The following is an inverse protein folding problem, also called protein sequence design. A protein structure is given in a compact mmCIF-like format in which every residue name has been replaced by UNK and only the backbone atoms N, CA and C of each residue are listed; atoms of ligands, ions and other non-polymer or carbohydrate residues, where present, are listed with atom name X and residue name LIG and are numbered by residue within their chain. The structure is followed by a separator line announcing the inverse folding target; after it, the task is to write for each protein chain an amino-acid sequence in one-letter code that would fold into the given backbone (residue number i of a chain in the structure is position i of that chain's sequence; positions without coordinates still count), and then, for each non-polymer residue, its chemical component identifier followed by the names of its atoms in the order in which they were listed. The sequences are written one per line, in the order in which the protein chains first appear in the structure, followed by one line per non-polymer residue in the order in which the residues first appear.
data_IF_604081454107
#
_entry.id   IF_604081454107
#
_cell.length_a   1.000
_cell.length_b   1.000
_cell.length_c   1.000
_cell.angle_alpha   90.00
_cell.angle_beta   90.00
_cell.angle_gamma   90.00
#
_symmetry.space_group_name_H-M   'P 1'
#
loop_
_entity.id
_entity.type
_entity.pdbx_description
1 polymer ?
#
# COMPACT_ATOMS: atom_id res chain seq x y z
N UNK A 1 -4.15 13.39 -25.31
CA UNK A 1 -3.94 13.44 -24.64
C UNK A 1 -5.00 13.03 -23.38
N UNK A 2 -4.99 11.73 -22.68
CA UNK A 2 -6.07 12.05 -21.55
C UNK A 2 -5.79 12.35 -20.06
N UNK A 3 -6.71 12.86 -19.63
CA UNK A 3 -6.59 13.56 -18.11
C UNK A 3 -6.24 12.51 -17.49
N UNK A 4 -5.38 12.57 -15.97
CA UNK A 4 -5.80 11.89 -15.08
C UNK A 4 -6.05 12.73 -13.98
N UNK A 5 -6.75 11.89 -13.33
CA UNK A 5 -7.55 12.63 -11.58
C UNK A 5 -6.49 11.48 -10.71
N UNK A 6 -6.27 11.98 -9.35
CA UNK A 6 -5.79 11.50 -8.66
C UNK A 6 -5.68 10.44 -7.97
N UNK A 7 -7.38 9.97 -7.68
CA UNK A 7 -7.75 8.73 -7.71
C UNK A 7 -6.99 7.69 -8.44
N UNK A 8 -7.16 7.64 -9.97
CA UNK A 8 -6.58 6.58 -10.63
C UNK A 8 -5.40 6.67 -11.00
N UNK A 9 -4.62 7.28 -9.87
CA UNK A 9 -3.10 7.37 -9.63
C UNK A 9 -2.95 6.78 -8.09
N UNK A 10 -3.70 6.92 -6.93
CA UNK A 10 -3.37 6.83 -5.93
C UNK A 10 -3.93 5.18 -5.60
N UNK A 11 -3.26 4.25 -5.09
CA UNK A 11 -3.44 2.84 -4.57
C UNK A 11 -4.55 2.78 -3.92
N UNK A 12 -5.62 1.68 -3.77
CA UNK A 12 -6.40 1.65 -3.17
C UNK A 12 -6.31 2.10 -1.36
N UNK A 13 -7.40 1.95 -0.89
CA UNK A 13 -7.51 2.56 0.77
C UNK A 13 -7.30 1.28 1.89
N UNK A 14 -7.36 0.00 1.18
CA UNK A 14 -5.93 -0.87 1.77
C UNK A 14 -4.94 -0.53 2.12
N UNK A 15 -4.32 -0.50 0.76
CA UNK A 15 -2.52 0.10 0.99
C UNK A 15 -2.38 0.73 1.59
N UNK A 16 -3.29 2.53 1.32
CA UNK A 16 -3.03 3.59 1.62
C UNK A 16 -3.05 3.34 3.33
N UNK A 17 -3.86 2.77 3.47
CA UNK A 17 -4.15 2.32 5.26
C UNK A 17 -3.12 1.95 5.78
N UNK A 18 -2.36 0.50 5.01
CA UNK A 18 -1.56 0.01 6.07
C UNK A 18 0.28 0.57 5.61
N UNK A 19 0.12 1.00 4.47
CA UNK A 19 1.39 1.88 4.40
C UNK A 19 1.20 3.66 5.88
N UNK A 20 -0.34 4.03 5.89
CA UNK A 20 -0.25 5.15 7.40
C UNK A 20 0.49 4.43 8.57
N UNK A 21 -0.59 3.08 8.22
CA UNK A 21 -0.11 2.24 9.49
C UNK A 21 1.14 1.65 9.98
N UNK A 22 2.10 1.90 9.13
CA UNK A 22 3.43 1.54 9.37
C UNK A 22 4.52 3.29 9.50
N UNK A 23 4.28 3.94 8.42
CA UNK A 23 4.72 5.20 8.76
C UNK A 23 4.27 6.13 10.08
N UNK A 24 2.70 6.10 10.45
CA UNK A 24 2.76 5.96 12.06
C UNK A 24 2.34 7.75 12.15
N UNK A 25 2.13 7.84 13.07
CA UNK A 25 1.48 9.27 13.35
C UNK A 25 2.64 10.19 13.55
N UNK A 26 3.60 9.84 13.62
CA UNK A 26 4.65 11.12 13.69
C UNK A 26 5.05 10.83 11.99
N UNK A 27 4.85 10.54 10.89
CA UNK A 27 4.40 10.69 9.68
C UNK A 27 6.31 10.57 8.89
N UNK A 28 6.78 9.66 9.68
CA UNK A 28 8.27 9.29 9.74
C UNK A 28 8.79 7.95 9.02
N UNK A 29 8.77 7.66 8.25
CA UNK A 29 9.14 6.50 7.16
C UNK A 29 10.58 6.35 7.07
N UNK A 30 10.77 5.12 8.30
CA UNK A 30 12.83 5.33 8.34
C UNK A 30 13.20 3.93 6.85
N UNK A 31 14.37 4.78 6.71
CA UNK A 31 14.32 3.24 5.30
C UNK A 31 16.00 3.03 5.68
N UNK A 32 16.47 1.94 5.52
CA UNK A 32 17.54 1.17 5.78
C UNK A 32 18.43 1.48 4.18
N UNK A 33 19.18 1.56 3.87
CA UNK A 33 19.69 1.82 2.48
C UNK A 33 21.16 1.02 2.54
N UNK A 34 20.89 -0.24 1.80
CA UNK A 34 21.87 -1.89 1.89
C UNK A 34 23.17 -1.23 1.70
N UNK A 35 24.22 -1.55 2.54
CA UNK A 35 25.71 -1.03 2.17
C UNK A 35 26.10 -2.29 1.01
N UNK A 36 25.02 -2.93 0.46
CA UNK A 36 25.91 -4.33 -0.08
C UNK A 36 26.13 -5.70 0.24
N UNK A 37 26.60 -6.76 -0.61
CA UNK A 37 26.95 -7.96 0.25
C UNK A 37 25.90 -8.57 1.18
N UNK A 38 24.82 -7.96 1.39
CA UNK A 38 23.35 -8.93 2.66
C UNK A 38 22.65 -9.85 1.62
N UNK A 39 22.01 -11.09 1.82
CA UNK A 39 21.15 -11.66 1.17
C UNK A 39 20.33 -11.20 0.66
N UNK A 40 19.49 -11.59 -0.83
CA UNK A 40 18.74 -11.04 -1.31
C UNK A 40 18.29 -11.72 -2.33
N UNK A 41 17.11 -11.92 -2.75
CA UNK A 41 16.26 -12.20 -3.68
C UNK A 41 15.82 -11.26 -4.73
N UNK A 42 15.61 -11.31 -5.58
CA UNK A 42 15.52 -10.76 -6.64
C UNK A 42 14.89 -11.08 -7.82
N UNK A 43 13.69 -10.43 -8.64
CA UNK A 43 13.04 -10.91 -9.75
C UNK A 43 14.02 -10.65 -10.53
N UNK A 44 14.49 -12.16 -11.44
CA UNK A 44 15.20 -11.48 -12.88
C UNK A 44 14.00 -11.96 -13.88
N UNK A 45 13.82 -10.77 -14.86
CA UNK A 45 12.40 -10.80 -16.10
C UNK A 45 13.16 -11.45 -16.77
N UNK A 46 14.14 -11.36 -17.46
CA UNK A 46 14.70 -12.51 -18.39
C UNK A 46 14.46 -13.66 -18.33
N UNK A 47 14.75 -14.09 -16.81
CA UNK A 47 14.50 -15.58 -16.69
C UNK A 47 13.57 -15.59 -15.83
N UNK A 48 12.35 -14.99 -15.62
CA UNK A 48 10.96 -14.87 -14.98
C UNK A 48 11.16 -15.71 -13.99
N UNK A 49 11.98 -15.43 -13.28
CA UNK A 49 12.16 -16.24 -11.64
C UNK A 49 12.58 -15.53 -10.38
N UNK A 50 12.59 -15.51 -8.87
CA UNK A 50 13.32 -15.54 -8.07
C UNK A 50 14.83 -16.11 -8.36
N UNK A 51 15.67 -14.82 -8.25
CA UNK A 51 17.06 -15.10 -7.97
C UNK A 51 17.68 -14.61 -6.57
N UNK A 52 18.55 -15.49 -5.66
CA UNK A 52 18.91 -15.75 -4.91
C UNK A 52 20.30 -15.27 -5.22
N UNK A 53 20.50 -13.77 -4.94
CA UNK A 53 21.46 -12.83 -5.03
C UNK A 53 22.20 -12.21 -3.60
N UNK A 54 23.04 -11.18 -3.74
CA UNK A 54 23.66 -10.51 -2.91
C UNK A 54 23.38 -8.99 -2.95
N UNK A 55 22.93 -8.59 -2.45
CA UNK A 55 22.77 -6.51 -2.70
C UNK A 55 24.40 -6.12 -3.01
N UNK A 56 23.93 -4.95 -3.75
CA UNK A 56 25.53 -4.09 -4.35
C UNK A 56 25.35 -2.58 -3.97
N UNK A 57 26.38 -2.59 -3.26
CA UNK A 57 26.69 -1.27 -2.19
C UNK A 57 26.22 -0.05 -3.66
N UNK A 58 25.60 0.92 -3.29
CA UNK A 58 24.93 1.99 -4.15
C UNK A 58 26.31 2.35 -4.61
N UNK A 59 26.55 3.14 -5.65
CA UNK A 59 27.80 3.85 -5.93
C UNK A 59 27.26 5.41 -5.35
N UNK A 60 28.41 6.54 -5.23
CA UNK A 60 28.65 7.33 -4.44
C UNK A 60 27.41 8.17 -5.20
N UNK A 61 27.04 8.72 -6.38
CA UNK A 61 26.43 9.30 -7.45
C UNK A 61 24.47 8.83 -7.26
N UNK A 62 24.51 7.14 -7.00
CA UNK A 62 23.41 6.78 -6.66
C UNK A 62 22.83 7.09 -5.05
N UNK A 63 23.90 7.26 -4.27
CA UNK A 63 23.63 7.78 -2.77
C UNK A 63 22.86 8.87 -2.73
N UNK A 64 23.67 10.08 -3.50
CA UNK A 64 23.30 11.23 -3.87
C UNK A 64 22.00 11.19 -3.80
N UNK A 65 21.61 10.64 -5.59
CA UNK A 65 19.85 10.30 -5.47
C UNK A 65 19.00 9.98 -4.94
N UNK A 66 19.37 8.65 -3.93
CA UNK A 66 18.64 8.34 -3.25
C UNK A 66 18.14 9.41 -2.16
N UNK A 67 19.25 10.02 -1.57
CA UNK A 67 18.97 11.12 -0.57
C UNK A 67 18.85 12.32 -0.98
N UNK A 68 19.02 12.79 -2.53
CA UNK A 68 18.25 13.82 -2.71
C UNK A 68 16.83 13.73 -2.86
N UNK A 69 16.23 12.91 -3.44
CA UNK A 69 15.24 12.92 -3.51
C UNK A 69 13.95 12.48 -2.00
N UNK A 70 15.16 11.60 -1.27
CA UNK A 70 14.80 11.56 0.49
C UNK A 70 14.19 13.21 0.90
N UNK A 71 15.64 14.01 0.50
CA UNK A 71 15.77 15.44 1.32
C UNK A 71 14.50 16.31 0.60
N UNK A 72 13.90 16.43 -1.05
CA UNK A 72 12.71 16.91 -1.73
C UNK A 72 11.89 16.17 -1.56
N UNK A 73 11.68 15.26 -0.87
CA UNK A 73 10.08 14.51 -0.25
C UNK A 73 10.14 15.27 1.25
N UNK A 74 10.92 15.40 2.02
CA UNK A 74 11.10 15.95 3.25
C UNK A 74 10.33 17.17 3.01
N UNK A 75 10.41 18.18 2.14
CA UNK A 75 10.45 19.80 2.29
C UNK A 75 9.37 19.83 1.51
N UNK A 76 8.55 18.89 0.29
CA UNK A 76 7.44 18.81 -0.18
C UNK A 76 6.45 18.61 0.29
N UNK A 77 6.33 17.63 1.03
CA UNK A 77 5.32 16.49 1.51
C UNK A 77 5.64 16.56 3.04
N UNK A 78 4.25 15.92 3.77
CA UNK A 78 4.09 15.89 4.66
C UNK A 78 4.52 14.73 5.64
N UNK A 79 5.13 14.07 4.61
CA UNK A 79 5.80 12.33 5.17
C UNK A 79 7.15 13.35 5.51
N UNK A 80 7.63 12.41 6.17
CA UNK A 80 9.36 12.66 6.44
C UNK A 80 10.18 11.14 6.00
N UNK A 81 10.93 11.08 5.12
CA UNK A 81 11.74 9.94 4.66
C UNK A 81 13.02 9.70 5.60
N UNK A 82 13.78 9.39 6.36
CA UNK A 82 14.55 9.23 7.61
C UNK A 82 15.59 7.79 6.90
N UNK A 83 16.45 8.16 7.43
CA UNK A 83 17.92 6.85 6.54
C UNK A 83 18.15 6.58 7.42
N UNK A 84 17.82 5.20 8.34
CA UNK A 84 18.93 4.87 9.58
C UNK A 84 19.85 3.85 8.77
N UNK A 85 20.42 3.13 9.93
CA UNK A 85 21.62 2.34 9.68
C UNK A 85 21.70 1.28 9.89
N UNK A 86 20.45 0.53 11.10
CA UNK A 86 20.28 -0.91 10.81
C UNK A 86 18.74 -1.15 9.91
N UNK A 87 18.84 -2.14 9.48
CA UNK A 87 17.90 -2.85 8.81
C UNK A 87 16.83 -2.69 10.19
N UNK A 88 16.97 -3.65 10.83
CA UNK A 88 16.09 -3.51 12.63
C UNK A 88 15.57 -2.44 12.83
N UNK A 89 16.04 -1.10 12.62
CA UNK A 89 15.26 0.12 13.05
C UNK A 89 14.61 0.38 11.42
N UNK A 90 14.76 -0.07 10.53
CA UNK A 90 14.07 0.65 9.20
C UNK A 90 12.29 -0.01 9.31
N UNK A 91 11.48 0.90 8.62
CA UNK A 91 10.54 0.57 8.26
C UNK A 91 10.20 -0.14 7.02
N UNK A 92 11.18 -0.05 6.19
CA UNK A 92 11.45 -0.23 4.15
C UNK A 92 12.75 -0.09 4.31
N UNK A 93 13.46 -0.63 2.54
CA UNK A 93 14.38 -0.60 2.68
C UNK A 93 14.88 -0.47 1.17
N UNK A 94 16.07 0.50 0.30
CA UNK A 94 16.59 0.28 -0.46
C UNK A 94 17.40 -0.97 -0.91
N UNK A 95 17.50 -1.73 -1.69
CA UNK A 95 17.98 -2.44 -2.41
C UNK A 95 18.89 -2.39 -3.58
N UNK A 96 19.93 -2.11 -3.84
CA UNK A 96 20.66 -2.26 -5.17
C UNK A 96 21.10 -3.74 -5.14
N UNK A 97 20.89 -4.36 -7.19
CA UNK A 97 20.85 -5.60 -7.14
C UNK A 97 21.75 -5.37 -8.49
N UNK A 98 22.90 -6.79 -9.30
CA UNK A 98 23.11 -6.53 -10.43
C UNK A 98 21.86 -7.08 -11.49
N UNK A 99 21.32 -8.32 -10.92
CA UNK A 99 19.93 -8.64 -11.55
C UNK A 99 18.91 -7.65 -12.33
N UNK A 100 19.45 -8.17 -14.00
CA UNK A 100 19.10 -6.83 -14.73
C UNK A 100 17.36 -6.85 -14.70
N UNK A 101 16.35 -5.76 -14.54
CA UNK A 101 14.84 -5.20 -15.28
C UNK A 101 14.70 -5.70 -13.37
N UNK A 102 15.08 -5.37 -12.45
CA UNK A 102 14.52 -5.49 -11.34
C UNK A 102 14.43 -4.43 -10.37
N UNK A 103 13.87 -3.24 -10.76
CA UNK A 103 13.80 -2.48 -10.12
C UNK A 103 11.83 -2.50 -9.99
N UNK A 104 12.04 -2.31 -8.92
CA UNK A 104 10.36 -2.47 -8.40
C UNK A 104 10.26 -2.33 -6.92
N UNK A 105 9.21 -1.73 -6.44
CA UNK A 105 8.53 -1.97 -4.69
C UNK A 105 8.21 -3.63 -4.93
N UNK A 106 8.62 -4.40 -3.80
CA UNK A 106 8.42 -5.41 -3.41
C UNK A 106 7.93 -6.22 -2.17
N UNK A 107 6.84 -7.00 -1.81
CA UNK A 107 6.93 -7.14 -0.33
C UNK A 107 5.41 -6.60 -0.38
N UNK A 108 5.14 -6.19 1.02
CA UNK A 108 3.78 -6.27 1.65
C UNK A 108 4.32 -4.93 2.60
N UNK A 109 2.93 -3.97 2.99
CA UNK A 109 3.42 -3.15 4.09
C UNK A 109 3.10 -3.92 5.12
N UNK A 110 2.13 -4.24 5.36
CA UNK A 110 1.78 -5.57 6.48
C UNK A 110 1.68 -6.77 5.68
N UNK A 111 2.43 -8.01 6.31
CA UNK A 111 2.71 -9.07 6.07
C UNK A 111 1.00 -9.93 6.62
N UNK A 112 0.73 -10.25 5.08
CA UNK A 112 -0.86 -10.68 4.79
C UNK A 112 -0.90 -12.34 5.72
N UNK A 113 0.50 -12.65 5.88
CA UNK A 113 0.23 -14.58 6.22
C UNK A 113 1.49 -14.38 7.63
N UNK A 114 1.53 -13.17 8.15
CA UNK A 114 1.78 -13.44 9.94
C UNK A 114 1.22 -12.21 10.52
N UNK A 115 0.00 -12.32 12.14
CA UNK A 115 -0.08 -11.39 12.37
C UNK A 115 0.37 -10.57 12.75
N UNK A 116 1.68 -10.40 12.92
CA UNK A 116 3.09 -9.62 13.52
C UNK A 116 2.76 -8.06 13.38
N UNK A 117 1.76 -7.57 12.39
CA UNK A 117 1.97 -5.91 12.23
C UNK A 117 3.77 -5.77 11.16
N UNK A 118 3.82 -6.92 11.24
CA UNK A 118 5.91 -6.08 10.30
C UNK A 118 5.79 -6.10 9.17
N UNK A 119 6.53 -5.23 8.76
CA UNK A 119 6.05 -4.80 6.96
C UNK A 119 7.61 -5.55 6.66
N UNK A 120 7.43 -6.24 5.21
CA UNK A 120 8.85 -6.66 4.52
C UNK A 120 8.68 -5.83 3.09
N UNK A 121 7.90 -4.50 3.05
CA UNK A 121 8.63 -3.78 1.94
C UNK A 121 9.67 -3.21 1.81
N UNK A 122 10.23 -3.63 0.15
CA UNK A 122 11.38 -3.30 0.01
C UNK A 122 11.27 -2.41 -1.20
N UNK A 123 12.20 -1.40 -1.70
CA UNK A 123 12.31 -1.22 -2.91
C UNK A 123 13.78 -1.40 -3.29
N UNK A 124 13.72 -2.00 -4.73
CA UNK A 124 14.54 -3.35 -5.05
C UNK A 124 15.41 -2.02 -6.36
N UNK A 125 16.55 -2.02 -6.59
CA UNK A 125 16.84 -0.98 -8.05
C UNK A 125 17.86 -1.79 -8.62
N UNK A 126 17.89 -1.90 -9.71
CA UNK A 126 19.44 -2.98 -10.66
C UNK A 126 20.38 -1.71 -10.73
N UNK A 127 21.35 -1.45 -10.28
CA UNK A 127 23.00 -0.94 -10.15
C UNK A 127 23.14 -0.61 -11.51
N UNK A 128 22.41 -1.16 -12.75
CA UNK A 128 22.71 -0.64 -14.22
C UNK A 128 21.48 0.13 -14.93
N UNK A 129 20.59 -0.27 -14.44
CA UNK A 129 19.42 0.53 -14.53
C UNK A 129 19.97 2.11 -15.40
N UNK A 130 19.14 2.62 -16.52
CA UNK A 130 19.63 3.86 -17.58
C UNK A 130 20.22 3.63 -18.43
N UNK A 131 21.75 2.03 -18.25
CA UNK A 131 22.32 1.68 -19.48
C UNK A 131 21.91 1.37 -20.85
N UNK A 132 21.98 1.76 -21.75
CA UNK A 132 21.47 1.07 -23.16
C UNK A 132 22.67 -0.18 -22.93
N UNK A 133 21.69 -1.15 -23.14
CA UNK A 133 21.76 -2.52 -22.99
C UNK A 133 22.27 -2.82 -24.06
N UNK A 134 21.80 -2.26 -25.42
CA UNK A 134 23.20 -2.47 -26.60
C UNK A 134 24.23 -2.03 -26.50
N UNK A 135 24.06 -0.78 -26.21
CA UNK A 135 25.85 -0.68 -25.83
C UNK A 135 26.21 -1.12 -24.41
N UNK A 136 25.92 -1.64 -24.24
CA UNK A 136 26.93 -2.49 -23.01
C UNK A 136 26.01 -3.80 -22.65
N UNK A 137 26.24 -4.57 -23.15
CA UNK A 137 25.68 -5.78 -23.31
C UNK A 137 25.95 -6.96 -22.26
N UNK A 138 27.19 -6.74 -21.44
CA UNK A 138 28.04 -6.88 -20.34
C UNK A 138 27.86 -6.44 -18.88
N UNK A 139 26.91 -5.46 -18.85
CA UNK A 139 26.96 -4.54 -17.75
C UNK A 139 26.81 -5.68 -16.74
N UNK A 140 25.73 -6.22 -16.74
CA UNK A 140 25.05 -6.89 -15.94
C UNK A 140 26.25 -8.13 -14.96
N UNK A 141 26.72 -9.02 -16.03
CA UNK A 141 27.69 -9.58 -15.60
C UNK A 141 28.69 -9.04 -14.87
N UNK A 142 29.50 -7.44 -15.45
CA UNK A 142 30.52 -6.87 -14.68
C UNK A 142 29.98 -5.68 -14.47
N UNK A 143 29.20 -4.81 -13.75
CA UNK A 143 28.26 -4.05 -13.30
C UNK A 143 29.73 -2.64 -13.01
N UNK A 144 30.78 -2.71 -12.45
CA UNK A 144 32.03 -1.77 -11.93
C UNK A 144 32.85 -1.43 -13.37
N UNK A 145 32.58 -2.56 -14.69
CA UNK A 145 33.18 -2.06 -16.12
C UNK A 145 32.68 -0.78 -16.82
N UNK A 146 31.19 -0.35 -16.63
CA UNK A 146 30.22 0.48 -16.99
C UNK A 146 30.39 1.78 -16.40
N UNK A 147 30.49 2.69 -16.27
CA UNK A 147 30.13 3.44 -15.57
C UNK A 147 29.18 4.92 -16.19
N UNK A 148 27.99 5.00 -15.31
CA UNK A 148 26.83 5.55 -16.36
C UNK A 148 27.28 7.43 -16.84
N UNK A 149 27.25 7.62 -17.37
CA UNK A 149 26.83 9.17 -17.80
C UNK A 149 26.12 9.85 -17.45
N UNK A 150 25.86 11.24 -17.55
CA UNK A 150 24.88 12.30 -17.17
C UNK A 150 23.85 11.97 -17.53
N UNK A 151 22.98 11.50 -18.65
CA UNK A 151 22.11 11.42 -19.05
C UNK A 151 21.92 9.88 -18.61
N UNK A 152 22.52 8.77 -18.47
CA UNK A 152 22.03 7.69 -18.33
C UNK A 152 21.67 7.83 -16.75
N UNK A 153 22.52 8.14 -15.36
CA UNK A 153 21.81 8.45 -14.27
C UNK A 153 20.97 9.11 -14.43
N UNK A 154 20.82 10.27 -15.47
CA UNK A 154 19.00 11.11 -15.12
C UNK A 154 18.02 9.76 -15.64
N UNK A 155 18.47 8.68 -16.35
CA UNK A 155 17.67 7.53 -17.24
C UNK A 155 17.13 6.88 -15.28
N UNK A 156 18.60 6.40 -14.63
CA UNK A 156 18.38 6.10 -13.15
C UNK A 156 17.92 6.81 -12.44
N UNK A 157 17.78 8.34 -12.44
CA UNK A 157 17.06 8.42 -11.20
C UNK A 157 15.60 9.00 -11.44
N UNK A 158 15.03 8.44 -12.73
CA UNK A 158 13.53 8.75 -13.12
C UNK A 158 13.39 7.28 -12.72
N UNK A 159 13.99 6.45 -12.66
CA UNK A 159 13.41 5.05 -12.60
C UNK A 159 13.25 4.87 -10.98
N UNK A 160 13.98 5.20 -10.12
CA UNK A 160 14.69 5.44 -8.46
C UNK A 160 13.34 6.52 -8.33
N UNK A 161 12.78 7.67 -8.70
CA UNK A 161 11.72 8.44 -8.38
C UNK A 161 10.00 7.76 -8.71
N UNK A 162 10.26 7.26 -9.85
CA UNK A 162 9.06 5.78 -10.55
C UNK A 162 8.82 5.16 -9.10
N UNK A 163 9.97 4.40 -9.03
CA UNK A 163 9.59 3.40 -8.01
C UNK A 163 9.38 3.92 -6.43
N UNK A 164 9.91 5.23 -5.81
CA UNK A 164 9.60 5.78 -4.82
C UNK A 164 8.18 6.35 -4.58
N UNK A 165 7.25 6.89 -6.28
CA UNK A 165 6.70 6.74 -6.41
C UNK A 165 5.06 5.77 -5.53
N UNK A 166 5.99 4.49 -6.36
CA UNK A 166 4.95 3.24 -5.43
C UNK A 166 4.68 3.03 -4.35
N UNK A 167 6.25 2.91 -3.58
CA UNK A 167 6.75 3.10 -2.30
C UNK A 167 5.59 4.39 -1.57
N UNK A 168 4.92 5.02 -2.37
CA UNK A 168 4.60 6.56 -0.97
C UNK A 168 3.25 6.77 -1.12
N UNK A 169 2.41 5.23 -2.25
CA UNK A 169 1.61 4.69 -2.49
C UNK A 169 0.86 5.10 -3.65
N UNK A 170 1.76 5.86 -4.84
CA UNK A 170 1.18 5.60 -6.30
C UNK A 170 0.97 4.64 -7.14
N UNK A 171 -0.03 4.41 -7.95
CA UNK A 171 -0.05 3.30 -9.16
C UNK A 171 0.44 3.61 -10.24
N UNK A 172 0.04 2.67 -11.36
CA UNK A 172 0.17 3.17 -12.61
C UNK A 172 -0.98 3.45 -13.21
N UNK A 173 -1.17 4.29 -14.27
CA UNK A 173 -2.68 4.96 -14.76
C UNK A 173 -3.20 3.83 -15.57
N UNK A 174 -2.73 2.97 -15.58
CA UNK A 174 -3.96 1.79 -16.31
C UNK A 174 -3.65 0.58 -15.43
N UNK A 175 -3.41 0.62 -13.99
CA UNK A 175 -3.60 -0.57 -12.94
C UNK A 175 -4.93 -0.49 -12.91
N UNK A 176 -5.71 -1.91 -12.99
CA UNK A 176 -7.28 -1.53 -12.81
C UNK A 176 -7.94 -2.74 -11.77
N UNK A 177 -6.79 -2.67 -10.65
CA UNK A 177 -6.81 -4.01 -9.60
C UNK A 177 -7.59 -3.41 -8.76
N UNK A 178 -7.74 -2.07 -8.34
CA UNK A 178 -8.62 -1.84 -7.32
C UNK A 178 -10.30 -1.17 -7.36
N UNK A 179 -10.25 -1.05 -8.89
CA UNK A 179 -11.14 -0.49 -9.74
C UNK A 179 -11.52 0.63 -10.48
N UNK A 180 -10.61 1.48 -10.35
CA UNK A 180 -10.12 2.95 -10.64
C UNK A 180 -8.65 2.76 -12.12
N UNK A 181 -9.01 3.18 -12.90
CA UNK A 181 -8.30 3.43 -13.87
C UNK A 181 -8.35 4.94 -14.90
N UNK A 182 -7.28 5.43 -15.42
CA UNK A 182 -7.19 6.42 -16.71
C UNK A 182 -7.36 5.57 -17.80
N UNK A 183 -6.51 4.91 -18.37
CA UNK A 183 -6.58 4.35 -19.23
C UNK A 183 -6.55 2.59 -19.60
N UNK A 184 -6.92 2.10 -20.84
CA UNK A 184 -7.03 0.62 -20.62
C UNK A 184 -5.63 -0.33 -21.23
N UNK A 185 -4.34 0.34 -21.42
CA UNK A 185 -3.50 -0.26 -21.28
C UNK A 185 -1.89 1.04 -21.14
N UNK A 186 -0.96 0.52 -21.09
CA UNK A 186 0.21 1.21 -21.20
C UNK A 186 0.77 2.11 -22.51
N UNK A 187 0.00 1.93 -23.41
CA UNK A 187 0.46 2.36 -24.00
C UNK A 187 -0.45 3.99 -25.39
N UNK A 188 -1.46 3.84 -24.59
CA UNK A 188 -2.54 5.16 -24.50
C UNK A 188 -1.62 6.63 -23.61
N UNK A 189 -1.49 7.55 -24.59
CA UNK A 189 -1.19 8.75 -23.79
C UNK A 189 -2.00 9.50 -23.10
N UNK A 190 -1.38 9.47 -21.84
CA UNK A 190 -1.69 10.31 -20.85
C UNK A 190 -1.12 11.86 -20.67
N UNK A 191 -1.46 13.09 -20.30
CA UNK A 191 -0.60 13.90 -18.92
C UNK A 191 0.72 13.56 -18.90
N UNK A 192 1.39 13.95 -18.98
CA UNK A 192 2.69 13.97 -18.06
C UNK A 192 2.72 13.13 -16.29
N UNK A 193 3.00 12.20 -16.31
CA UNK A 193 3.53 11.64 -14.61
C UNK A 193 4.29 10.84 -14.73
N UNK A 194 5.30 10.86 -13.59
CA UNK A 194 6.25 9.71 -13.44
C UNK A 194 5.75 8.41 -13.72
N UNK A 195 4.44 8.05 -13.57
CA UNK A 195 3.74 6.89 -13.12
C UNK A 195 3.68 5.96 -14.64
N UNK A 196 3.93 7.16 -15.80
CA UNK A 196 3.94 6.68 -17.40
C UNK A 196 5.01 5.86 -17.64
N UNK A 197 4.81 5.59 -18.51
CA UNK A 197 6.45 5.14 -19.67
C UNK A 197 6.99 6.40 -20.20
N UNK A 198 6.23 7.54 -20.49
CA UNK A 198 7.24 8.45 -21.26
C UNK A 198 8.11 8.80 -20.17
N UNK A 199 9.42 9.26 -21.12
CA UNK A 199 10.79 9.24 -20.31
C UNK A 199 10.99 10.56 -20.14
N UNK A 200 10.48 11.85 -21.29
CA UNK A 200 10.68 12.94 -21.50
C UNK A 200 9.93 14.37 -21.23
N UNK A 201 9.93 15.27 -20.35
CA UNK A 201 8.99 16.13 -20.17
C UNK A 201 8.63 17.45 -21.32
N UNK A 202 7.37 17.75 -21.43
CA UNK A 202 7.59 18.68 -22.52
C UNK A 202 8.44 19.57 -23.28
N UNK A 203 9.86 19.81 -22.47
CA UNK A 203 10.90 20.65 -23.11
C UNK A 203 12.19 19.15 -23.62
N UNK A 204 11.97 17.90 -23.44
CA UNK A 204 12.20 17.62 -23.85
C UNK A 204 13.51 16.70 -23.15
N UNK A 205 13.32 17.13 -21.89
CA UNK A 205 14.62 16.86 -20.56
C UNK A 205 13.78 15.42 -20.06
N UNK A 206 14.60 14.76 -19.54
CA UNK A 206 14.12 13.30 -18.73
C UNK A 206 13.39 13.46 -17.43
N UNK A 207 12.36 12.80 -17.70
CA UNK A 207 11.64 13.55 -16.37
C UNK A 207 11.80 12.70 -15.28
N UNK A 208 13.00 13.54 -14.33
CA UNK A 208 13.31 13.31 -13.02
C UNK A 208 12.93 13.26 -11.79
N UNK A 209 11.86 13.94 -12.26
CA UNK A 209 10.69 14.11 -10.60
C UNK A 209 9.47 14.26 -11.31
N UNK A 210 8.38 13.69 -9.58
CA UNK A 210 6.83 13.90 -9.70
C UNK A 210 7.09 14.84 -10.77
N UNK A 211 5.49 14.89 -11.34
CA UNK A 211 4.66 15.92 -12.01
C UNK A 211 3.74 16.61 -11.03
N UNK A 212 2.90 17.64 -11.71
CA UNK A 212 1.72 18.52 -11.37
C UNK A 212 0.98 17.39 -10.76
N UNK A 213 0.15 16.18 -11.38
CA UNK A 213 -0.46 15.06 -11.06
C UNK A 213 0.06 14.36 -10.22
N UNK A 214 1.05 13.60 -10.02
CA UNK A 214 1.67 13.28 -9.17
C UNK A 214 1.95 13.61 -7.71
N UNK A 215 2.44 14.81 -7.54
CA UNK A 215 2.58 15.70 -6.41
C UNK A 215 1.07 15.93 -5.94
N UNK A 216 0.48 16.04 -6.98
CA UNK A 216 -1.27 16.51 -6.12
C UNK A 216 -1.68 15.18 -5.31
N UNK A 217 -1.76 14.00 -6.12
CA UNK A 217 -1.77 12.82 -5.64
C UNK A 217 -0.89 12.28 -4.04
N UNK A 218 0.72 12.81 -4.20
CA UNK A 218 0.99 12.31 -2.73
C UNK A 218 0.64 13.72 -1.67
N UNK A 219 0.18 14.44 -2.08
CA UNK A 219 -0.04 15.47 -0.80
C UNK A 219 -1.79 15.39 -0.40
N UNK A 220 -2.48 14.37 -1.30
CA UNK A 220 -4.15 13.81 -1.05
C UNK A 220 -3.82 12.81 0.12
N UNK A 221 -2.48 12.15 -0.11
CA UNK A 221 -2.08 11.26 1.04
C UNK A 221 -1.73 11.46 1.98
N UNK A 222 -0.41 12.51 2.00
CA UNK A 222 0.40 12.96 2.99
C UNK A 222 0.12 14.41 3.05
N UNK A 223 -0.35 14.86 2.56
CA UNK A 223 -0.64 16.33 3.33
C UNK A 223 0.79 17.62 2.22
N UNK A 224 1.07 18.24 2.92
CA UNK A 224 2.52 19.49 2.65
C UNK A 224 3.30 18.98 3.57
N UNK A 225 4.37 19.72 3.68
CA UNK A 225 5.76 19.92 4.72
C UNK A 225 4.89 21.06 5.95
N UNK A 226 4.41 21.92 5.15
CA UNK A 226 3.72 23.18 6.47
C UNK A 226 2.45 22.56 7.01
N UNK A 227 1.73 21.71 6.35
CA UNK A 227 0.48 21.29 6.35
C UNK A 227 0.21 19.50 6.24
N UNK A 228 0.94 18.51 7.31
CA UNK A 228 0.82 17.26 7.21
C UNK A 228 -0.55 16.92 7.06
N UNK A 229 -1.28 15.69 7.14
CA UNK A 229 -2.01 15.15 7.02
C UNK A 229 -1.66 14.83 8.99
N UNK A 230 -3.04 14.55 9.90
CA UNK A 230 -3.23 13.78 10.90
C UNK A 230 -3.02 12.55 10.87
N UNK A 231 -2.86 11.23 10.54
CA UNK A 231 -3.36 9.93 11.10
C UNK A 231 -3.75 9.85 12.28
N UNK A 232 -4.78 10.12 12.53
CA UNK A 232 -5.32 9.50 13.62
C UNK A 232 -5.39 7.91 13.53
N UNK A 233 -4.59 7.27 14.26
CA UNK A 233 -4.80 5.72 14.72
C UNK A 233 -5.89 5.09 14.88
N UNK A 234 -6.92 6.32 14.49
CA UNK A 234 -8.43 5.43 15.06
C UNK A 234 -9.33 6.26 13.71
N UNK A 235 -8.90 6.54 12.80
CA UNK A 235 -10.12 6.46 11.82
C UNK A 235 -10.86 5.15 11.74
N UNK A 236 -12.21 5.83 11.44
CA UNK A 236 -12.89 4.73 12.03
C UNK A 236 -13.42 3.57 11.13
N UNK A 237 -13.10 2.43 11.21
CA UNK A 237 -13.16 1.26 9.80
C UNK A 237 -15.01 1.16 9.62
N UNK A 238 -15.46 1.86 8.05
CA UNK A 238 -16.83 2.24 7.79
C UNK A 238 -16.99 0.64 7.51
N UNK A 239 -18.32 0.28 7.85
CA UNK A 239 -18.80 -0.91 7.04
C UNK A 239 -20.39 -0.59 7.02
N UNK A 240 -21.12 -0.76 5.54
CA UNK A 240 -21.90 -0.35 5.04
C UNK A 240 -22.67 -1.74 4.04
N UNK A 241 -24.14 -1.70 4.32
CA UNK A 241 -24.27 -2.84 3.92
C UNK A 241 -24.00 -3.37 2.22
N UNK A 242 -23.61 -4.59 2.25
CA UNK A 242 -22.74 -5.36 1.38
C UNK A 242 -24.06 -5.25 0.11
N UNK A 243 -23.46 -5.36 -0.98
CA UNK A 243 -24.31 -5.66 -2.35
C UNK A 243 -25.30 -7.03 -1.99
N UNK A 244 -24.77 -8.14 -1.57
CA UNK A 244 -25.39 -9.21 -1.11
C UNK A 244 -25.01 -9.65 0.53
N UNK A 245 -25.68 -10.33 1.27
CA UNK A 245 -25.22 -10.81 2.53
C UNK A 245 -24.29 -12.36 2.55
N UNK A 246 -23.27 -12.14 2.03
CA UNK A 246 -22.30 -13.26 1.82
C UNK A 246 -20.56 -13.49 2.04
N UNK A 247 -19.87 -14.23 1.95
CA UNK A 247 -18.69 -14.25 2.43
C UNK A 247 -17.99 -13.41 1.39
N UNK A 248 -18.27 -13.59 0.31
CA UNK A 248 -17.87 -12.93 -0.83
C UNK A 248 -18.05 -11.21 -1.27
N UNK A 249 -19.29 -10.88 -1.00
CA UNK A 249 -19.62 -9.62 -0.52
C UNK A 249 -19.51 -8.65 0.58
N UNK A 250 -18.83 -9.61 1.61
CA UNK A 250 -18.87 -8.81 2.57
C UNK A 250 -17.29 -8.15 2.98
N UNK A 251 -16.84 -6.95 3.63
CA UNK A 251 -15.81 -6.56 3.85
C UNK A 251 -14.94 -7.25 4.66
N UNK A 252 -13.41 -6.94 4.22
CA UNK A 252 -12.74 -7.93 4.92
C UNK A 252 -11.77 -7.15 5.93
N UNK A 253 -11.81 -7.40 7.00
CA UNK A 253 -11.00 -5.93 8.02
C UNK A 253 -9.81 -6.82 8.46
N UNK A 254 -8.83 -6.73 7.64
CA UNK A 254 -7.26 -7.10 8.15
C UNK A 254 -7.21 -6.19 9.37
N UNK A 255 -6.03 -7.51 10.26
CA UNK A 255 -5.39 -6.47 11.35
C UNK A 255 -6.07 -5.41 11.80
N UNK A 256 -7.46 -5.45 12.53
CA UNK A 256 -8.28 -4.82 13.33
C UNK A 256 -7.84 -5.09 14.79
N UNK A 257 -6.60 -3.81 15.89
CA UNK A 257 -6.76 -4.39 17.00
C UNK A 257 -7.94 -3.62 17.95
N UNK A 258 -8.58 -4.70 18.64
CA UNK A 258 -9.84 -3.78 19.60
C UNK A 258 -9.32 -3.55 20.94
N UNK A 259 -7.81 -2.86 21.43
CA UNK A 259 -7.47 -1.85 21.96
C UNK A 259 -7.58 -0.10 21.41
N UNK A 260 -7.32 0.33 20.35
CA UNK A 260 -7.51 0.99 19.57
C UNK A 260 -8.49 1.58 18.00
N UNK A 261 -8.93 0.57 17.75
CA UNK A 261 -9.76 0.87 16.31
C UNK A 261 -11.13 0.58 17.02
N UNK A 262 -12.01 1.26 16.28
CA UNK A 262 -13.54 1.29 16.03
C UNK A 262 -13.82 1.17 14.79
N UNK A 263 -15.31 0.24 14.48
CA UNK A 263 -15.86 0.01 13.27
C UNK A 263 -17.26 0.52 13.80
N UNK A 264 -17.04 1.45 12.41
CA UNK A 264 -18.37 2.30 12.28
C UNK A 264 -19.33 1.04 11.34
N UNK A 265 -20.62 1.63 12.06
CA UNK A 265 -21.50 0.66 10.89
C UNK A 265 -22.58 1.63 10.48
N UNK A 266 -23.09 1.86 9.32
CA UNK A 266 -24.24 2.48 8.69
C UNK A 266 -25.09 1.90 8.86
N UNK A 267 -25.78 2.09 9.73
CA UNK A 267 -26.96 1.61 10.28
C UNK A 267 -28.27 1.84 9.50
N UNK A 268 -28.19 3.56 8.71
CA UNK A 268 -29.17 3.84 7.34
C UNK A 268 -29.02 2.89 6.68
N UNK A 269 -27.92 2.54 5.67
CA UNK A 269 -27.96 1.81 4.71
C UNK A 269 -28.71 0.09 4.74
N UNK A 270 -28.79 -0.27 6.31
CA UNK A 270 -29.35 -1.27 6.58
C UNK A 270 -30.49 -1.55 7.27
N UNK A 271 -30.98 0.16 6.85
CA UNK A 271 -32.64 0.06 6.94
C UNK A 271 -32.92 -0.07 9.03
N UNK A 272 -32.26 0.18 9.70
CA UNK A 272 -32.26 0.22 11.39
C UNK A 272 -32.27 1.37 11.63
N UNK A 273 -32.38 1.92 13.09
CA UNK A 273 -31.55 2.93 13.69
C UNK A 273 -30.48 2.94 14.42
N UNK A 274 -29.74 3.92 14.74
CA UNK A 274 -28.29 3.90 15.48
C UNK A 274 -28.26 3.44 16.93
N UNK A 275 -29.80 2.98 17.70
CA UNK A 275 -29.82 2.30 18.92
C UNK A 275 -29.31 0.55 18.44
N UNK A 276 -28.74 0.26 17.46
CA UNK A 276 -28.68 -0.93 16.96
C UNK A 276 -27.76 -1.92 18.49
N UNK A 277 -28.35 -2.86 18.67
CA UNK A 277 -27.56 -4.33 19.29
C UNK A 277 -26.72 -4.90 19.27
N UNK A 278 -25.70 -5.32 19.90
CA UNK A 278 -24.65 -6.23 19.43
C UNK A 278 -24.21 -7.23 20.75
N UNK A 279 -24.29 -8.85 20.11
CA UNK A 279 -23.43 -9.34 21.08
C UNK A 279 -22.15 -10.55 20.57
N UNK A 280 -21.31 -10.54 20.64
CA UNK A 280 -20.47 -11.81 20.48
C UNK A 280 -20.50 -13.22 20.90
N UNK A 281 -20.65 -14.31 20.27
CA UNK A 281 -20.40 -15.34 20.56
C UNK A 281 -19.18 -16.47 20.35
N UNK A 282 -19.09 -17.12 21.39
CA UNK A 282 -17.71 -17.76 21.53
C UNK A 282 -17.42 -18.59 19.71
N UNK A 283 -18.26 -18.84 19.15
CA UNK A 283 -18.22 -19.31 17.77
C UNK A 283 -20.15 -19.44 17.27
N UNK A 284 -19.64 -19.71 15.85
CA UNK A 284 -20.80 -19.59 14.58
C UNK A 284 -22.03 -20.52 15.20
N UNK A 285 -22.12 -21.45 16.11
CA UNK A 285 -23.28 -22.41 16.36
C UNK A 285 -23.36 -21.50 17.66
N UNK A 286 -22.55 -20.92 18.72
CA UNK A 286 -23.48 -19.85 19.56
C UNK A 286 -23.81 -18.75 18.72
N UNK A 287 -23.78 -18.48 17.47
CA UNK A 287 -24.53 -17.10 16.96
C UNK A 287 -25.87 -17.72 16.63
N UNK A 288 -25.41 -18.04 15.54
CA UNK A 288 -26.62 -19.03 14.98
C UNK A 288 -28.12 -19.45 15.78
N UNK A 289 -27.67 -20.25 16.61
CA UNK A 289 -28.13 -20.57 17.34
C UNK A 289 -29.01 -20.24 18.94
N UNK A 290 -28.21 -19.31 19.83
CA UNK A 290 -28.85 -19.24 21.03
C UNK A 290 -28.60 -17.36 20.67
N UNK A 291 -27.94 -16.52 19.89
CA UNK A 291 -27.71 -15.33 19.79
C UNK A 291 -28.87 -14.70 18.86
N UNK A 292 -28.86 -15.77 17.51
CA UNK A 292 -29.60 -15.18 16.74
C UNK A 292 -31.22 -15.46 16.36
N UNK A 293 -31.59 -15.61 17.88
CA UNK A 293 -33.36 -15.70 18.31
C UNK A 293 -33.26 -15.23 19.49
N UNK A 294 -32.52 -13.59 19.92
CA UNK A 294 -32.73 -12.93 20.95
C UNK A 294 -32.84 -11.55 19.85
N UNK A 295 -33.58 -10.67 20.25
CA UNK A 295 -33.54 -9.40 19.41
C UNK A 295 -32.37 -8.50 19.51
N UNK A 296 -31.54 -9.19 18.86
CA UNK A 296 -30.19 -8.71 18.72
C UNK A 296 -29.94 -8.13 16.87
N UNK A 297 -29.30 -7.38 16.74
CA UNK A 297 -29.13 -6.94 14.73
C UNK A 297 -27.90 -6.79 14.71
N UNK A 298 -26.79 -6.76 15.76
CA UNK A 298 -25.51 -7.35 15.15
C UNK A 298 -24.73 -8.77 16.09
N UNK A 299 -24.40 -9.66 14.96
CA UNK A 299 -23.68 -10.63 15.73
C UNK A 299 -22.58 -10.78 15.62
N UNK A 300 -20.95 -11.44 16.37
CA UNK A 300 -20.08 -11.84 16.11
C UNK A 300 -19.11 -13.20 16.76
N UNK A 301 -19.01 -13.91 15.30
CA UNK A 301 -18.46 -15.22 15.42
C UNK A 301 -17.00 -15.04 16.25
N UNK A 302 -16.59 -14.98 17.72
CA UNK A 302 -15.15 -14.98 17.56
C UNK A 302 -14.22 -16.15 17.49
N UNK A 303 -14.44 -16.99 16.80
CA UNK A 303 -14.09 -18.48 16.72
C UNK A 303 -13.31 -18.23 14.97
N UNK A 304 -14.27 -16.92 14.48
CA UNK A 304 -14.07 -16.82 12.57
C UNK A 304 -14.02 -14.97 12.27
N UNK A 305 -14.14 -14.67 13.06
CA UNK A 305 -14.18 -13.20 12.68
C UNK A 305 -15.48 -12.63 12.39
N UNK A 306 -16.22 -13.50 11.70
CA UNK A 306 -17.41 -12.99 11.16
C UNK A 306 -18.52 -12.59 11.63
N UNK A 307 -18.67 -11.28 11.22
CA UNK A 307 -19.97 -9.79 11.93
C UNK A 307 -20.80 -10.04 10.97
N UNK A 308 -22.04 -10.58 11.57
CA UNK A 308 -23.12 -10.61 10.75
C UNK A 308 -24.64 -9.54 10.82
N UNK A 309 -25.29 -9.48 10.53
CA UNK A 309 -26.74 -8.45 10.51
C UNK A 309 -27.87 -9.73 10.63
N UNK A 310 -28.85 -9.27 11.61
CA UNK A 310 -29.93 -9.94 11.93
C UNK A 310 -31.01 -9.10 12.08
N UNK A 311 -31.48 -9.55 10.76
CA UNK A 311 -32.48 -8.41 10.17
C UNK A 311 -34.40 -9.12 10.80
N UNK A 312 -33.85 -10.64 11.64
CA UNK A 312 -35.39 -11.24 11.70
C UNK A 312 -35.33 -11.08 13.51
N UNK A 313 -34.65 -9.87 13.96
CA UNK A 313 -34.51 -10.29 15.49
C UNK A 313 -34.73 -11.48 16.17
N UNK A 314 -35.69 -11.31 17.22
CA UNK A 314 -35.79 -12.97 17.22
C UNK A 314 -36.07 -14.36 17.07
N UNK A 315 -36.66 -13.77 15.46
CA UNK A 315 -37.06 -14.98 14.69
C UNK A 315 -35.79 -15.58 13.96
N UNK A 316 -36.28 -17.04 13.72
CA UNK A 316 -35.36 -18.05 13.99
C UNK A 316 -34.22 -17.58 12.27
N UNK A 317 -32.86 -17.30 12.42
CA UNK A 317 -32.50 -17.09 11.56
C UNK A 317 -31.67 -15.55 11.20
N UNK A 318 -31.53 -15.44 10.19
CA UNK A 318 -31.10 -13.42 10.01
C UNK A 318 -31.59 -12.83 8.93
N UNK A 319 -33.28 -13.44 8.67
CA UNK A 319 -33.64 -12.63 7.25
C UNK A 319 -33.42 -12.87 6.16
N UNK A 320 -33.29 -11.86 5.95
CA UNK A 320 -32.50 -11.52 4.35
C UNK A 320 -30.87 -10.89 4.61
N UNK A 321 -31.03 -10.57 6.06
CA UNK A 321 -29.79 -10.31 6.55
C UNK A 321 -28.74 -11.08 6.56
N UNK A 322 -27.36 -11.23 7.04
CA UNK A 322 -26.16 -12.13 7.22
C UNK A 322 -24.62 -11.22 7.61
N UNK A 323 -24.33 -12.18 6.51
CA UNK A 323 -22.46 -11.85 7.03
C UNK A 323 -22.68 -10.10 6.45
N UNK A 324 -21.97 -9.40 7.09
CA UNK A 324 -21.33 -8.10 6.44
C UNK A 324 -19.76 -7.54 6.68
N UNK A 325 -19.31 -8.37 7.68
CA UNK A 325 -18.02 -8.30 7.71
C UNK A 325 -17.25 -9.35 8.16
N UNK A 326 -16.14 -9.66 7.63
CA UNK A 326 -15.04 -10.95 8.27
C UNK A 326 -13.66 -10.06 9.09
N UNK A 327 -13.59 -9.89 9.87
CA UNK A 327 -12.10 -10.07 10.82
C UNK A 327 -11.77 -10.37 10.80
N UNK A 328 -10.15 -10.29 10.10
CA UNK A 328 -9.32 -11.81 10.18
C UNK A 328 -8.71 -11.36 11.30
N UNK A 329 -7.98 -12.79 12.16
CA UNK A 329 -7.40 -13.45 13.32
C UNK A 329 -8.44 -13.38 14.16
N UNK A 330 -9.61 -13.07 14.00
CA UNK A 330 -10.71 -12.96 15.22
C UNK A 330 -10.46 -12.44 16.13
N UNK A 331 -10.42 -11.38 16.20
CA UNK A 331 -10.14 -10.45 17.56
C UNK A 331 -11.26 -10.33 18.40
N UNK A 332 -10.82 -10.11 19.67
CA UNK A 332 -11.81 -9.85 20.50
C UNK A 332 -12.40 -8.64 20.39
N UNK A 333 -13.72 -8.44 19.55
CA UNK A 333 -14.84 -7.67 19.36
C UNK A 333 -15.69 -7.36 20.55
N UNK A 334 -15.55 -6.36 20.59
CA UNK A 334 -16.83 -6.24 21.76
C UNK A 334 -17.53 -4.51 21.21
N UNK A 335 -18.66 -4.07 22.04
CA UNK A 335 -19.58 -3.14 21.48
C UNK A 335 -18.68 -1.66 22.35
N UNK A 336 -17.49 -1.67 22.69
CA UNK A 336 -16.48 -0.25 22.87
C UNK A 336 -16.43 -0.13 21.93
N UNK A 337 -15.83 -1.58 20.49
CA UNK A 337 -15.64 -0.90 19.17
C UNK A 337 -16.21 -0.88 18.48
N UNK A 338 -17.42 -0.49 18.59
CA UNK A 338 -18.47 -0.36 17.62
C UNK A 338 -18.85 1.33 18.12
N UNK A 339 -19.59 1.45 16.92
CA UNK A 339 -20.17 2.88 16.57
C UNK A 339 -21.16 2.96 15.54
N UNK A 340 -22.42 3.03 15.84
CA UNK A 340 -23.22 2.91 15.14
C UNK A 340 -23.86 4.12 14.20
N UNK A 341 -23.80 4.31 13.28
CA UNK A 341 -23.92 5.35 12.53
C UNK A 341 -24.61 5.79 12.05
#
# INVERSE_FOLDING_TARGET
MKEISTAELIHSDEVIRDMKKVVGSDLTLNVYISPGNEPHTAWDDEAQKDIKTKTKAPANWQYNVIRSAFSRINSELGISIKEVFKESESDTQVKLTTVPNADAVNGEWIRSWDDSGVSDIYLSMTYQSGLDGTKYPAAHNNPDAFPHNETEQSTWEKIFVHELGHLLGLEHPWDQDDGDWAVSSSEEPTILTIMGYESYDSNGNIMDWFQEIDSKALREIWGTADSPITIDNAEPTLINKPSKFNKKSADKITNFNPSTDTLEIDTDSLGIDSSATFAAGKNKKQVKKKLAKQDLDFLYDQKKGGLYFNENGAEKGFGDGGIIAILKGAPDLTTENLEFI
#
